data_IF_619010960907
#
_entry.id   IF_619010960907
#
_cell.length_a   1.000
_cell.length_b   1.000
_cell.length_c   1.000
_cell.angle_alpha   90.00
_cell.angle_beta   90.00
_cell.angle_gamma   90.00
#
_symmetry.space_group_name_H-M   'P 1'
#
loop_
_entity.id
_entity.type
_entity.pdbx_description
1 polymer ?
#
# COMPACT_ATOMS: atom_id res chain seq x y z
N UNK A 1 19.89 -4.62 -48.67
CA UNK A 1 19.68 -4.68 -46.98
C UNK A 1 20.52 -5.42 -45.95
N UNK A 2 21.16 -4.45 -45.36
CA UNK A 2 21.36 -4.62 -43.68
C UNK A 2 22.22 -3.34 -43.06
N UNK A 3 21.91 -2.05 -43.13
CA UNK A 3 23.08 -1.56 -42.37
C UNK A 3 23.58 -1.96 -41.12
N UNK A 4 24.95 -2.26 -40.69
CA UNK A 4 25.86 -2.43 -39.86
C UNK A 4 26.17 -0.75 -39.16
N UNK A 5 25.08 -0.72 -38.29
CA UNK A 5 26.40 0.57 -37.89
C UNK A 5 26.77 0.25 -36.23
N UNK A 6 27.70 0.34 -36.12
CA UNK A 6 28.94 0.15 -34.82
C UNK A 6 29.58 1.12 -35.25
N UNK A 7 31.00 2.34 -34.13
CA UNK A 7 30.96 2.57 -33.19
C UNK A 7 31.24 4.33 -33.05
N UNK A 8 30.94 4.84 -32.53
CA UNK A 8 31.66 5.81 -31.61
C UNK A 8 30.96 6.94 -31.06
N UNK A 9 30.67 6.46 -29.67
CA UNK A 9 31.96 7.63 -28.56
C UNK A 9 31.26 9.30 -28.45
N UNK A 10 30.82 9.01 -27.19
CA UNK A 10 30.40 10.88 -26.20
C UNK A 10 29.55 9.83 -25.35
N UNK A 11 30.41 9.58 -24.39
CA UNK A 11 30.69 10.31 -23.29
C UNK A 11 30.04 10.53 -21.98
N UNK A 12 29.04 9.89 -21.01
CA UNK A 12 30.37 10.02 -20.30
C UNK A 12 30.27 8.31 -19.41
N UNK A 13 30.81 7.60 -19.69
CA UNK A 13 31.11 6.57 -18.41
C UNK A 13 31.93 7.34 -17.59
N UNK A 14 32.23 7.59 -16.19
CA UNK A 14 33.42 8.10 -15.31
C UNK A 14 32.75 9.07 -14.94
N UNK A 15 32.16 9.44 -13.74
CA UNK A 15 31.72 10.46 -12.63
C UNK A 15 30.92 10.08 -11.35
N UNK A 16 30.61 9.09 -11.77
CA UNK A 16 29.82 8.60 -10.11
C UNK A 16 30.49 7.80 -9.14
N UNK A 17 31.64 7.32 -9.34
CA UNK A 17 32.54 6.91 -8.85
C UNK A 17 33.01 8.20 -7.02
N UNK A 18 32.99 8.83 -7.69
CA UNK A 18 33.55 9.74 -6.66
C UNK A 18 33.12 10.51 -5.62
N UNK A 19 31.27 10.74 -5.93
CA UNK A 19 30.13 11.04 -4.94
C UNK A 19 29.90 9.93 -4.11
N UNK A 20 29.76 9.06 -4.75
CA UNK A 20 29.42 7.69 -3.86
C UNK A 20 30.26 7.40 -2.69
N UNK A 21 31.41 7.91 -3.03
CA UNK A 21 32.51 7.74 -1.69
C UNK A 21 32.54 8.56 -0.94
N UNK A 22 31.89 9.16 -0.70
CA UNK A 22 31.96 10.44 0.78
C UNK A 22 30.79 10.38 1.40
N UNK A 23 29.53 8.73 0.58
CA UNK A 23 28.01 8.71 1.77
C UNK A 23 28.23 6.80 2.28
N UNK A 24 29.77 6.72 1.64
CA UNK A 24 30.27 5.38 2.35
C UNK A 24 31.48 5.22 3.42
N UNK A 25 31.18 6.52 4.19
CA UNK A 25 31.88 6.70 5.97
C UNK A 25 30.81 6.67 6.56
N UNK A 26 29.82 5.63 6.71
CA UNK A 26 29.17 4.63 7.72
C UNK A 26 28.17 3.54 7.27
N UNK A 27 28.94 2.94 7.00
CA UNK A 27 28.16 1.87 6.42
C UNK A 27 26.36 1.27 6.49
N UNK A 28 25.92 2.42 5.53
CA UNK A 28 24.44 2.09 5.61
C UNK A 28 23.95 1.62 4.15
N UNK A 29 22.74 1.23 3.95
CA UNK A 29 21.96 0.22 3.41
C UNK A 29 22.14 1.19 1.89
N UNK A 30 22.37 0.73 0.72
CA UNK A 30 22.69 1.39 -0.24
C UNK A 30 20.71 2.23 -0.66
N UNK A 31 20.46 2.64 -1.78
CA UNK A 31 19.18 3.00 -1.68
C UNK A 31 18.18 2.16 -2.56
N UNK A 32 19.09 1.33 -3.98
CA UNK A 32 18.69 0.34 -4.68
C UNK A 32 18.23 -0.94 -3.51
N UNK A 33 19.30 -1.34 -2.87
CA UNK A 33 19.06 -2.36 -1.66
C UNK A 33 17.67 -2.16 -0.73
N UNK A 34 17.45 -0.83 0.07
CA UNK A 34 16.22 -0.42 0.33
C UNK A 34 15.18 -0.39 -0.72
N UNK A 35 14.72 0.00 -1.77
CA UNK A 35 14.20 -0.39 -2.84
C UNK A 35 13.72 -1.45 -2.99
N UNK A 36 14.78 -2.37 -3.28
CA UNK A 36 14.08 -3.62 -3.36
C UNK A 36 14.14 -4.57 -2.28
N UNK A 37 13.91 -4.06 -1.34
CA UNK A 37 13.48 -4.69 0.25
C UNK A 37 12.12 -4.35 0.56
N UNK A 38 11.65 -3.09 -0.27
CA UNK A 38 10.24 -2.77 -0.11
C UNK A 38 9.55 -2.89 -1.04
N UNK A 39 9.92 -2.99 -2.13
CA UNK A 39 9.04 -3.85 -3.55
C UNK A 39 8.69 -4.88 -3.15
N UNK A 40 9.94 -6.10 -2.83
CA UNK A 40 9.61 -7.67 -2.49
C UNK A 40 8.59 -7.51 -1.37
N UNK A 41 8.81 -6.81 -0.15
CA UNK A 41 7.64 -6.97 0.71
C UNK A 41 6.50 -6.38 0.81
N UNK A 42 6.55 -5.24 -0.05
CA UNK A 42 4.98 -4.67 -0.88
C UNK A 42 4.12 -5.89 -1.63
N UNK A 43 4.88 -6.72 -2.68
CA UNK A 43 3.92 -7.63 -3.72
C UNK A 43 4.15 -8.65 -2.72
N UNK A 44 4.43 -8.96 -1.76
CA UNK A 44 4.05 -10.19 -1.47
C UNK A 44 3.16 -9.81 -0.08
N UNK A 45 2.43 -9.21 0.35
CA UNK A 45 1.43 -8.40 1.24
C UNK A 45 0.94 -7.88 0.39
N UNK A 46 0.65 -7.80 -1.30
CA UNK A 46 -0.40 -7.31 -1.93
C UNK A 46 -1.29 -8.36 -2.91
N UNK A 47 -0.26 -9.17 -3.42
CA UNK A 47 -0.58 -10.30 -4.12
C UNK A 47 -2.06 -10.66 -3.66
N UNK A 48 -2.44 -10.77 -2.54
CA UNK A 48 -3.70 -11.70 -2.25
C UNK A 48 -4.94 -10.53 -2.53
N UNK A 49 -4.86 -9.18 -1.72
CA UNK A 49 -6.13 -8.53 -1.57
C UNK A 49 -7.07 -8.35 -2.69
N UNK A 50 -6.79 -8.60 -3.40
CA UNK A 50 -7.49 -8.73 -4.85
C UNK A 50 -8.85 -9.89 -4.82
N UNK A 51 -8.18 -10.77 -4.24
CA UNK A 51 -8.66 -11.89 -4.10
C UNK A 51 -9.64 -12.47 -2.88
N UNK A 52 -8.93 -11.95 -1.86
CA UNK A 52 -9.36 -12.07 -0.26
C UNK A 52 -10.35 -10.84 -0.40
N UNK A 53 -10.92 -9.67 -0.75
CA UNK A 53 -11.74 -8.65 -1.23
C UNK A 53 -13.02 -9.43 -1.95
N UNK A 54 -12.47 -9.93 -2.58
CA UNK A 54 -13.67 -11.20 -3.83
C UNK A 54 -14.26 -12.05 -3.05
N UNK A 55 -13.33 -12.19 -2.16
CA UNK A 55 -13.63 -13.72 -1.52
C UNK A 55 -15.04 -12.61 -0.26
N UNK A 56 -14.60 -11.52 1.05
CA UNK A 56 -14.73 -11.31 1.48
C UNK A 56 -16.48 -10.68 0.98
N UNK A 57 -16.29 -10.38 -0.23
CA UNK A 57 -18.20 -9.63 -0.90
C UNK A 57 -18.60 -11.30 -0.92
N UNK A 58 -17.96 -12.04 -1.47
CA UNK A 58 -19.10 -13.22 -1.80
C UNK A 58 -19.74 -13.60 -0.88
N UNK A 59 -18.45 -13.76 0.45
CA UNK A 59 -19.24 -14.31 2.03
C UNK A 59 -20.35 -12.92 2.43
N UNK A 60 -20.26 -11.81 2.35
CA UNK A 60 -21.22 -10.85 2.89
C UNK A 60 -22.02 -11.17 2.45
N UNK A 61 -22.63 -11.30 0.87
CA UNK A 61 -23.59 -11.39 0.40
C UNK A 61 -24.14 -12.73 0.53
N UNK A 62 -23.68 -14.01 1.22
CA UNK A 62 -24.30 -14.89 1.50
C UNK A 62 -24.56 -14.58 3.06
N UNK A 63 -24.68 -13.75 3.40
CA UNK A 63 -24.77 -13.08 5.02
C UNK A 63 -24.25 -13.92 5.83
N UNK A 64 -22.66 -14.13 5.62
CA UNK A 64 -21.76 -14.43 6.44
C UNK A 64 -20.97 -13.05 7.52
N UNK A 65 -20.54 -13.42 8.50
CA UNK A 65 -20.08 -11.75 9.27
C UNK A 65 -18.81 -12.22 8.35
N UNK A 66 -18.71 -10.76 8.03
CA UNK A 66 -17.18 -10.43 7.11
C UNK A 66 -16.30 -8.78 8.15
N UNK A 67 -14.99 -9.45 8.69
CA UNK A 67 -14.29 -8.26 8.97
C UNK A 67 -13.70 -7.59 7.63
N UNK A 68 -13.93 -6.51 7.00
CA UNK A 68 -12.81 -5.88 6.40
C UNK A 68 -11.63 -5.91 6.61
N UNK A 69 -11.27 -5.15 7.91
CA UNK A 69 -9.97 -4.66 8.26
C UNK A 69 -9.23 -5.65 8.60
N UNK A 70 -9.64 -6.76 9.05
CA UNK A 70 -8.48 -8.39 8.64
C UNK A 70 -8.25 -8.72 6.73
N UNK A 71 -8.73 -8.36 6.34
CA UNK A 71 -8.48 -8.67 4.88
C UNK A 71 -7.06 -7.67 4.57
N UNK A 72 -7.13 -6.49 5.31
CA UNK A 72 -5.98 -5.49 4.77
C UNK A 72 -4.99 -5.47 5.71
N UNK A 73 -4.77 -6.80 6.58
CA UNK A 73 -3.96 -7.08 8.26
C UNK A 73 -2.43 -7.14 7.37
N UNK A 74 -2.62 -8.58 6.22
CA UNK A 74 -1.46 -8.93 5.79
C UNK A 74 0.00 -7.75 5.18
N UNK A 75 -0.50 -6.85 4.70
CA UNK A 75 -0.85 -5.32 3.97
C UNK A 75 0.07 -4.92 4.68
N UNK A 76 -0.67 -4.27 5.97
CA UNK A 76 -0.03 -3.40 7.44
C UNK A 76 0.94 -4.16 8.06
N UNK A 77 0.92 -5.45 7.71
CA UNK A 77 1.99 -6.30 8.67
C UNK A 77 3.32 -6.26 7.61
N UNK A 78 3.23 -6.52 5.99
CA UNK A 78 3.80 -6.32 4.93
C UNK A 78 4.84 -5.08 5.19
N UNK A 79 4.15 -3.63 5.38
CA UNK A 79 4.38 -2.99 5.46
C UNK A 79 5.61 -2.17 6.79
N UNK A 80 5.01 -2.97 7.78
CA UNK A 80 5.71 -3.06 8.84
C UNK A 80 6.81 -3.47 9.14
N UNK A 81 7.30 -4.60 8.30
CA UNK A 81 8.69 -5.45 7.91
C UNK A 81 9.16 -4.90 7.39
N UNK A 82 8.61 -4.17 5.89
CA UNK A 82 10.04 -3.08 5.22
C UNK A 82 10.23 -2.32 5.62
N UNK A 83 9.70 -1.31 6.61
CA UNK A 83 9.82 -0.10 7.21
C UNK A 83 10.85 -0.43 8.78
N UNK A 84 10.99 -1.93 9.13
CA UNK A 84 11.74 -2.54 9.88
C UNK A 84 13.38 -3.13 9.41
N UNK A 85 12.95 -3.39 7.92
CA UNK A 85 14.09 -3.90 7.26
C UNK A 85 15.10 -2.52 6.09
N UNK A 86 14.26 -1.19 5.69
CA UNK A 86 15.30 -0.30 5.19
C UNK A 86 15.50 0.33 6.14
N UNK A 87 16.73 0.71 6.09
CA UNK A 87 17.36 1.57 7.19
C UNK A 87 18.08 2.65 6.31
N UNK A 88 18.06 2.94 4.85
CA UNK A 88 18.65 3.77 4.35
C UNK A 88 17.20 5.00 4.61
N UNK A 89 17.56 6.23 5.09
CA UNK A 89 16.62 7.37 5.22
C UNK A 89 16.37 8.40 4.03
N UNK A 90 16.81 7.97 2.92
CA UNK A 90 16.02 8.47 1.86
C UNK A 90 14.97 7.94 1.21
N UNK A 91 14.99 6.39 1.33
CA UNK A 91 13.53 5.10 1.41
C UNK A 91 13.07 4.76 2.23
N UNK A 92 13.64 4.81 3.30
CA UNK A 92 12.64 4.99 4.85
C UNK A 92 11.72 5.89 5.00
N UNK A 93 11.69 7.12 4.95
CA UNK A 93 11.30 8.24 5.22
C UNK A 93 9.53 8.39 4.18
N UNK A 94 9.71 7.94 3.59
CA UNK A 94 8.28 8.19 2.25
C UNK A 94 8.03 6.48 2.34
N UNK A 95 8.63 5.75 2.67
CA UNK A 95 8.37 4.45 2.92
C UNK A 95 7.52 4.42 4.77
N UNK A 96 7.87 4.78 5.91
CA UNK A 96 7.13 5.29 6.75
C UNK A 96 5.37 5.95 6.62
N UNK A 97 5.51 7.06 6.11
CA UNK A 97 4.70 7.95 5.26
C UNK A 97 3.85 7.22 4.75
N UNK A 98 3.87 6.08 3.81
CA UNK A 98 2.89 5.20 3.23
C UNK A 98 2.45 4.58 4.08
N UNK A 99 3.33 3.94 4.68
CA UNK A 99 2.55 2.42 5.98
C UNK A 99 1.52 3.44 6.64
N UNK A 100 1.89 4.67 7.30
CA UNK A 100 1.35 5.37 7.77
C UNK A 100 -0.56 5.70 7.17
N UNK A 101 -0.34 6.28 6.20
CA UNK A 101 -1.19 6.51 5.44
C UNK A 101 -2.18 5.41 5.11
N UNK A 102 -1.69 4.01 5.01
CA UNK A 102 -2.34 2.73 4.67
C UNK A 102 -2.73 2.28 5.71
N UNK A 103 -2.12 2.66 7.46
CA UNK A 103 -3.17 1.66 8.53
C UNK A 103 -4.16 3.01 8.49
N UNK A 104 -4.04 4.15 8.53
CA UNK A 104 -4.87 5.20 8.30
C UNK A 104 -6.67 4.54 7.56
N UNK A 105 -6.36 4.45 6.49
CA UNK A 105 -7.11 3.56 5.18
C UNK A 105 -7.74 2.16 5.91
N UNK A 106 -6.78 1.47 6.78
CA UNK A 106 -7.65 0.43 7.10
C UNK A 106 -8.48 0.24 8.16
N UNK A 107 -8.04 1.57 9.20
CA UNK A 107 -8.66 1.84 10.60
C UNK A 107 -9.79 2.18 10.28
N UNK A 108 -10.08 3.04 8.56
CA UNK A 108 -11.25 3.61 8.64
C UNK A 108 -12.76 1.92 8.51
N UNK A 109 -11.95 0.88 7.81
CA UNK A 109 -12.80 -0.68 7.65
C UNK A 109 -12.87 -0.93 9.58
N UNK A 110 -12.32 0.01 10.99
CA UNK A 110 -12.93 -0.97 12.00
C UNK A 110 -14.28 -0.93 12.67
N UNK A 111 -14.64 -2.14 13.16
CA UNK A 111 -15.44 -1.95 13.70
C UNK A 111 -16.46 -1.70 12.48
N UNK A 112 -16.80 -1.72 11.20
CA UNK A 112 -17.62 -2.13 9.79
C UNK A 112 -17.91 -3.19 9.65
N UNK A 113 -19.29 -3.56 10.01
CA UNK A 113 -19.91 -5.05 9.65
C UNK A 113 -20.85 -5.01 8.49
N UNK A 114 -21.14 -5.44 7.80
CA UNK A 114 -21.97 -5.10 6.69
C UNK A 114 -23.19 -6.00 7.20
N UNK A 115 -24.19 -5.70 7.57
CA UNK A 115 -25.71 -5.96 8.24
C UNK A 115 -26.05 -6.99 7.16
N UNK A 116 -26.60 -8.29 7.82
CA UNK A 116 -27.40 -9.34 7.12
C UNK A 116 -28.35 -8.65 6.30
N UNK A 117 -28.41 -8.74 5.03
CA UNK A 117 -29.24 -8.07 3.67
C UNK A 117 -30.51 -9.59 3.91
N UNK A 118 -30.32 -10.67 3.95
CA UNK A 118 -31.23 -11.48 3.66
C UNK A 118 -32.58 -11.26 4.76
N UNK A 119 -32.63 -11.18 5.90
CA UNK A 119 -33.35 -11.13 6.97
C UNK A 119 -33.96 -10.58 7.00
N UNK A 120 -33.83 -8.90 6.75
CA UNK A 120 -33.87 -7.63 7.38
C UNK A 120 -35.49 -7.17 7.16
N UNK A 121 -35.78 -7.49 8.32
CA UNK A 121 -37.18 -6.84 8.91
C UNK A 121 -37.57 -5.32 8.79
N UNK A 122 -37.85 -4.71 7.55
CA UNK A 122 -38.07 -3.54 7.92
C UNK A 122 -39.22 -2.91 8.65
N UNK A 123 -39.48 -3.71 9.31
CA UNK A 123 -40.77 -3.38 10.78
C UNK A 123 -39.88 -3.83 12.05
N UNK A 124 -38.77 -4.18 11.83
CA UNK A 124 -38.44 -3.91 13.02
C UNK A 124 -36.87 -2.51 13.10
N UNK A 125 -37.53 -1.36 14.33
CA UNK A 125 -36.60 -0.58 14.30
C UNK A 125 -35.37 -0.71 14.36
N UNK A 126 -34.92 -1.57 15.57
CA UNK A 126 -33.47 -1.98 15.92
C UNK A 126 -32.73 -2.65 13.97
N UNK A 127 -33.00 -3.10 13.15
CA UNK A 127 -32.80 -3.63 12.25
C UNK A 127 -32.77 -2.40 11.14
N UNK A 128 -33.47 -1.40 11.39
CA UNK A 128 -33.63 -0.27 10.21
C UNK A 128 -32.49 0.82 10.93
N UNK A 129 -32.18 0.87 12.40
CA UNK A 129 -31.03 1.56 13.00
C UNK A 129 -29.87 1.31 12.07
N UNK A 130 -29.09 -0.41 12.50
CA UNK A 130 -28.35 -1.13 12.33
C UNK A 130 -27.87 -0.72 10.41
N UNK A 131 -29.23 -0.62 9.43
CA UNK A 131 -29.07 -0.59 8.06
C UNK A 131 -28.66 1.12 7.98
N UNK A 132 -29.32 2.45 8.76
CA UNK A 132 -28.51 3.50 8.27
C UNK A 132 -26.86 3.87 9.19
N UNK A 133 -26.52 2.88 10.58
CA UNK A 133 -25.16 3.21 10.47
C UNK A 133 -24.34 2.17 9.42
N UNK A 134 -24.70 1.30 9.43
CA UNK A 134 -24.08 0.76 8.02
C UNK A 134 -23.98 1.74 6.47
N UNK A 135 -24.64 2.35 6.48
CA UNK A 135 -24.78 2.85 5.10
C UNK A 135 -24.16 4.57 5.50
N UNK A 136 -24.07 4.79 6.97
CA UNK A 136 -23.57 5.97 7.53
C UNK A 136 -21.82 5.89 7.20
N UNK A 137 -21.89 4.59 8.02
CA UNK A 137 -20.45 3.77 8.34
C UNK A 137 -19.43 3.78 6.67
N UNK A 138 -19.98 2.90 5.42
CA UNK A 138 -20.00 2.89 4.15
C UNK A 138 -19.50 3.94 3.84
N UNK A 139 -20.87 5.31 4.18
CA UNK A 139 -20.24 6.23 3.27
C UNK A 139 -18.93 6.99 3.84
N UNK A 140 -18.64 7.24 5.24
CA UNK A 140 -17.49 7.50 5.68
C UNK A 140 -16.51 6.66 5.64
N UNK A 141 -16.22 5.14 5.06
CA UNK A 141 -15.19 4.57 4.65
C UNK A 141 -14.71 5.23 3.32
N UNK A 142 -16.11 5.45 2.63
CA UNK A 142 -16.27 5.49 0.78
C UNK A 142 -14.99 6.65 0.94
N UNK A 143 -15.51 8.19 1.84
CA UNK A 143 -14.67 9.47 1.90
C UNK A 143 -13.25 8.88 2.24
N UNK A 144 -13.27 9.14 3.07
CA UNK A 144 -11.88 8.05 3.55
C UNK A 144 -11.01 7.78 2.92
N UNK A 145 -11.23 6.08 2.02
CA UNK A 145 -10.78 5.37 1.24
C UNK A 145 -9.96 6.66 -0.30
N UNK A 146 -11.22 7.29 -0.58
CA UNK A 146 -10.80 8.06 -1.59
C UNK A 146 -9.55 9.23 -0.99
N UNK A 147 -9.86 10.09 0.28
CA UNK A 147 -8.61 10.72 0.82
C UNK A 147 -7.16 9.76 0.59
N UNK A 148 -7.53 8.55 1.25
CA UNK A 148 -6.19 7.64 1.86
C UNK A 148 -5.72 7.29 0.25
N UNK A 149 -6.62 7.03 -0.92
CA UNK A 149 -5.88 6.84 -1.94
C UNK A 149 -5.27 8.02 -2.68
N UNK A 150 -5.75 9.47 -2.58
CA UNK A 150 -4.24 10.53 -2.98
C UNK A 150 -3.49 10.49 -2.20
N UNK A 151 -3.57 10.33 -1.12
CA UNK A 151 -2.03 10.65 -0.45
C UNK A 151 -1.67 9.09 -0.17
N UNK A 152 -2.14 7.87 -0.74
CA UNK A 152 -0.96 6.71 -0.89
C UNK A 152 -0.56 6.86 -2.11
N UNK A 153 -1.23 7.23 -3.55
CA UNK A 153 -1.11 7.80 -4.77
C UNK A 153 0.67 8.89 -4.58
N UNK A 154 0.09 9.95 -3.64
CA UNK A 154 1.31 10.61 -4.00
C UNK A 154 2.90 10.36 -3.01
N UNK A 155 2.45 9.41 -1.92
CA UNK A 155 3.44 8.90 -1.12
C UNK A 155 4.05 7.73 -2.38
N UNK A 156 3.66 6.92 -2.97
CA UNK A 156 3.65 6.40 -3.58
C UNK A 156 4.84 6.79 -5.05
N UNK A 157 4.64 7.27 -5.45
CA UNK A 157 5.37 8.61 -6.46
C UNK A 157 6.67 8.89 -5.36
N UNK A 158 6.54 9.23 -4.60
CA UNK A 158 7.80 9.42 -3.60
C UNK A 158 8.77 8.33 -3.66
N UNK A 159 8.27 7.23 -2.90
CA UNK A 159 9.40 5.95 -3.63
C UNK A 159 9.59 5.68 -4.58
N UNK A 160 8.82 5.42 -5.68
CA UNK A 160 9.17 5.61 -6.63
C UNK A 160 10.67 6.44 -7.45
N UNK A 161 10.14 7.74 -6.98
CA UNK A 161 11.10 8.82 -7.43
C UNK A 161 12.69 8.74 -7.12
N UNK A 162 12.47 8.42 -5.35
CA UNK A 162 13.73 7.66 -4.86
C UNK A 162 14.45 6.39 -5.46
N UNK A 163 13.74 5.82 -5.37
CA UNK A 163 14.02 4.12 -6.07
C UNK A 163 14.27 4.01 -7.45
N UNK A 164 13.91 5.30 -8.49
CA UNK A 164 14.28 5.64 -9.82
C UNK A 164 15.74 6.57 -9.90
N UNK A 165 15.89 7.42 -8.90
CA UNK A 165 17.15 8.38 -8.96
C UNK A 165 18.19 7.10 -7.93
N UNK A 166 18.24 6.46 -7.71
CA UNK A 166 19.27 5.86 -6.92
C UNK A 166 19.95 4.71 -7.24
#
# INVERSE_FOLDING_TARGET
>A
MKKSILPRIGGIAAAIALTASMAACAGGQSVADACKIANDEMTKATSSINSDVSAAMQKATQGEKVDFAEIFKPVTEGLDKATSKVTNEKVKKPLDAFATEYKNFTKSFDGFEMPDMKNIDASDPAAMEKLQQASEKAQEISKNAQAASTKLVDQGKKIQEVCNAG
#
